data_IF_242482155555
#
_entry.id   IF_242482155555
#
_cell.length_a   1.000
_cell.length_b   1.000
_cell.length_c   1.000
_cell.angle_alpha   90.00
_cell.angle_beta   90.00
_cell.angle_gamma   90.00
#
_symmetry.space_group_name_H-M   'P 1'
#
loop_
_entity.id
_entity.type
_entity.pdbx_description
1 polymer ?
#
# COMPACT_ATOMS: atom_id res chain seq x y z
N UNK A 1 12.37 2.10 6.29
CA UNK A 1 13.89 2.60 5.61
C UNK A 1 13.65 3.56 4.86
N UNK A 2 14.38 4.44 4.77
CA UNK A 2 13.90 6.00 3.95
C UNK A 2 16.00 5.62 3.71
N UNK A 3 15.90 6.35 2.17
CA UNK A 3 16.57 6.82 1.12
C UNK A 3 16.47 8.36 0.08
N UNK A 4 17.30 9.22 0.55
CA UNK A 4 16.82 10.41 -0.28
C UNK A 4 18.31 10.67 -1.19
N UNK A 5 17.96 11.29 -2.14
CA UNK A 5 19.55 12.06 -2.72
C UNK A 5 18.38 13.45 -3.30
N UNK A 6 19.15 13.90 -4.08
CA UNK A 6 19.21 15.77 -4.32
C UNK A 6 17.71 15.67 -5.67
N UNK A 7 17.11 14.56 -5.87
CA UNK A 7 16.28 14.35 -6.97
C UNK A 7 14.44 13.57 -6.38
N UNK A 8 14.86 12.85 -5.25
CA UNK A 8 13.81 11.85 -4.79
C UNK A 8 13.87 12.09 -3.34
N UNK A 9 12.52 11.47 -2.61
CA UNK A 9 13.02 11.00 -1.34
C UNK A 9 11.80 9.63 -1.66
N UNK A 10 12.60 8.51 -0.42
CA UNK A 10 11.58 7.24 -0.77
C UNK A 10 11.55 6.67 0.47
N UNK A 11 10.50 5.77 0.82
CA UNK A 11 10.21 5.51 1.94
C UNK A 11 9.81 3.80 2.08
N UNK A 12 10.23 2.87 2.49
CA UNK A 12 10.00 1.64 2.62
C UNK A 12 9.63 1.12 4.06
N UNK A 13 8.37 0.90 3.99
CA UNK A 13 8.26 0.37 5.62
C UNK A 13 6.89 -0.78 5.59
N UNK A 14 7.21 -1.43 6.79
CA UNK A 14 5.77 -2.45 6.55
C UNK A 14 4.42 -1.71 6.66
N UNK A 15 3.45 -2.18 5.95
CA UNK A 15 2.30 -1.31 5.88
C UNK A 15 1.22 -2.18 6.45
N UNK A 16 0.94 -3.24 6.10
CA UNK A 16 -0.10 -4.52 6.55
C UNK A 16 0.49 -5.45 7.20
N UNK A 17 0.03 -6.11 8.21
CA UNK A 17 0.46 -7.39 8.55
C UNK A 17 1.12 -8.28 7.13
N UNK A 18 0.89 -7.94 6.15
CA UNK A 18 0.94 -8.91 5.03
C UNK A 18 2.17 -8.53 4.09
N UNK A 19 2.25 -6.65 3.74
CA UNK A 19 2.75 -6.45 3.18
C UNK A 19 3.58 -4.72 3.00
N UNK A 20 4.52 -4.61 2.64
CA UNK A 20 5.06 -3.81 2.88
C UNK A 20 5.20 -2.15 1.41
N UNK A 21 5.05 -1.02 1.82
CA UNK A 21 4.96 -0.16 1.05
C UNK A 21 6.10 0.39 0.95
N UNK A 22 6.12 0.89 -0.13
CA UNK A 22 7.14 2.23 -0.61
C UNK A 22 6.94 3.46 -1.42
N UNK A 23 6.94 4.56 -0.83
CA UNK A 23 6.39 6.04 -1.30
C UNK A 23 7.60 6.04 -2.22
N UNK A 24 7.31 6.95 -3.37
CA UNK A 24 8.34 7.94 -3.89
C UNK A 24 7.68 9.28 -3.71
N UNK A 25 8.80 10.33 -3.43
CA UNK A 25 8.63 11.72 -3.34
C UNK A 25 9.42 12.11 -4.58
N UNK A 26 8.82 13.28 -5.71
CA UNK A 26 9.71 13.94 -6.69
C UNK A 26 10.51 15.24 -5.68
N UNK A 27 9.75 15.61 -4.15
CA UNK A 27 10.20 16.65 -4.04
C UNK A 27 10.85 16.15 -2.50
N UNK A 28 12.46 15.79 -2.42
CA UNK A 28 12.97 15.69 -1.49
C UNK A 28 13.03 16.48 -0.26
N UNK A 29 12.39 17.77 -0.86
CA UNK A 29 12.57 18.94 0.60
C UNK A 29 10.96 18.66 1.47
N UNK A 30 10.48 18.01 1.80
CA UNK A 30 9.54 17.95 1.94
C UNK A 30 9.74 17.25 3.47
N UNK A 31 9.70 17.23 4.41
CA UNK A 31 9.57 16.85 5.93
C UNK A 31 9.02 15.16 6.23
N UNK A 32 10.21 14.65 6.39
CA UNK A 32 10.10 12.73 6.24
C UNK A 32 9.05 12.76 7.34
N UNK A 33 9.10 13.69 8.30
CA UNK A 33 7.88 13.15 9.34
C UNK A 33 6.70 12.99 9.02
N UNK A 34 6.38 13.97 7.68
CA UNK A 34 5.13 14.68 6.82
C UNK A 34 4.22 13.24 6.61
N UNK A 35 5.92 12.35 5.64
CA UNK A 35 5.50 11.15 5.15
C UNK A 35 5.04 10.48 5.83
N UNK A 36 6.36 10.07 6.74
CA UNK A 36 5.66 8.71 7.91
C UNK A 36 4.41 9.22 8.28
N UNK A 37 4.00 9.74 9.22
CA UNK A 37 2.61 10.14 9.86
C UNK A 37 1.95 9.77 8.77
N UNK A 38 1.91 10.38 7.58
CA UNK A 38 0.46 9.73 6.52
C UNK A 38 0.54 8.44 6.14
N UNK A 39 1.74 7.60 5.95
CA UNK A 39 1.70 6.29 6.09
C UNK A 39 1.02 5.38 7.34
N UNK A 40 1.42 5.77 8.47
CA UNK A 40 1.05 5.77 9.91
C UNK A 40 -0.49 5.62 9.80
N UNK A 41 -0.96 6.84 9.19
CA UNK A 41 -2.59 7.02 9.31
C UNK A 41 -2.90 6.60 8.12
N UNK A 42 -2.19 6.08 6.52
CA UNK A 42 -2.77 5.52 6.11
C UNK A 42 -3.45 3.53 6.08
N UNK A 43 -2.01 3.33 7.00
CA UNK A 43 -2.10 1.46 7.38
C UNK A 43 -3.58 1.37 8.07
N UNK A 44 -4.13 1.87 8.75
CA UNK A 44 -5.57 1.15 9.68
C UNK A 44 -6.59 1.43 8.40
N UNK A 45 -6.33 1.73 7.01
CA UNK A 45 -7.62 1.99 6.10
C UNK A 45 -6.99 0.80 5.20
N UNK A 46 -6.27 0.46 4.98
CA UNK A 46 -5.54 -0.98 4.11
C UNK A 46 -5.55 -1.95 4.83
N UNK A 47 -5.37 -2.34 6.25
CA UNK A 47 -5.68 -3.62 7.39
C UNK A 47 -6.80 -3.83 7.23
N UNK A 48 -7.86 -2.79 7.22
CA UNK A 48 -9.07 -2.86 6.89
C UNK A 48 -9.85 -3.62 5.42
N UNK A 49 -9.08 -3.10 5.15
CA UNK A 49 -9.19 -3.29 3.33
C UNK A 49 -9.27 -5.02 3.51
N UNK A 50 -7.86 -5.37 3.79
CA UNK A 50 -7.00 -6.73 3.59
C UNK A 50 -7.67 -7.86 4.46
N UNK A 51 -8.13 -7.44 5.61
CA UNK A 51 -9.61 -8.17 6.27
C UNK A 51 -10.54 -8.65 5.48
N UNK A 52 -10.98 -7.29 5.29
CA UNK A 52 -12.18 -7.96 4.11
C UNK A 52 -12.17 -8.42 2.63
N UNK A 53 -10.96 -8.71 2.13
CA UNK A 53 -10.75 -8.72 1.26
C UNK A 53 -10.40 -10.62 1.25
N UNK A 54 -10.49 -10.96 2.66
CA UNK A 54 -9.52 -12.72 3.30
C UNK A 54 -11.05 -13.24 3.37
N UNK A 55 -12.14 -11.70 3.95
CA UNK A 55 -13.63 -12.74 4.23
C UNK A 55 -14.27 -12.74 3.44
N UNK A 56 -13.71 -12.10 2.32
CA UNK A 56 -14.48 -12.39 0.77
C UNK A 56 -14.35 -13.69 0.10
N UNK A 57 -14.62 -14.69 0.08
CA UNK A 57 -14.15 -15.74 -0.89
C UNK A 57 -14.26 -15.66 -2.07
N UNK A 58 -13.05 -15.17 -2.88
CA UNK A 58 -13.14 -15.05 -4.24
C UNK A 58 -14.37 -15.65 -4.85
N UNK A 59 -15.28 -15.33 -5.16
CA UNK A 59 -16.62 -15.90 -6.26
C UNK A 59 -15.58 -16.42 -7.36
N UNK A 60 -15.18 -17.49 -7.94
CA UNK A 60 -14.64 -17.49 -9.01
C UNK A 60 -15.59 -16.90 -9.87
N UNK A 61 -15.22 -15.82 -10.96
CA UNK A 61 -16.92 -15.88 -12.39
C UNK A 61 -16.43 -16.84 -12.90
N UNK A 62 -16.85 -17.89 -13.38
CA UNK A 62 -16.65 -18.87 -14.37
C UNK A 62 -16.94 -18.31 -15.41
N UNK A 63 -16.45 -17.18 -15.89
CA UNK A 63 -16.86 -16.59 -17.13
C UNK A 63 -17.24 -17.85 -17.98
N UNK A 64 -17.79 -18.29 -18.70
CA UNK A 64 -18.24 -18.50 -19.86
C UNK A 64 -17.92 -20.28 -20.05
N UNK A 65 -18.49 -21.04 -19.40
CA UNK A 65 -18.92 -22.63 -19.68
C UNK A 65 -20.35 -22.86 -19.95
N UNK A 66 -20.59 -21.57 -21.37
CA UNK A 66 -22.37 -22.61 -21.97
C UNK A 66 -22.31 -21.90 -23.26
N UNK A 67 -21.32 -22.71 -24.19
CA UNK A 67 -22.14 -22.35 -25.43
C UNK A 67 -21.71 -23.46 -26.48
N UNK A 68 -23.07 -24.71 -26.45
CA UNK A 68 -23.45 -25.49 -26.85
C UNK A 68 -22.52 -26.22 -27.64
#
# INVERSE_FOLDING_TARGET
MEVHNSCFAAFVDIFTPNTYVMVIMSDPTIPSAATLINIRNARKHFVELEKQEQDHPKTVHVDGIHRQ
#
